data_IF_822859891066
#
_entry.id   IF_822859891066
#
_cell.length_a   1.000
_cell.length_b   1.000
_cell.length_c   1.000
_cell.angle_alpha   90.00
_cell.angle_beta   90.00
_cell.angle_gamma   90.00
#
_symmetry.space_group_name_H-M   'P 1'
#
loop_
_entity.id
_entity.type
_entity.pdbx_description
1 polymer ?
#
# COMPACT_ATOMS: atom_id res chain seq x y z
N UNK A 1 -3.79 33.05 -23.03
CA UNK A 1 -3.38 33.07 -21.41
C UNK A 1 -2.40 31.91 -21.03
N UNK A 2 -1.31 31.77 -20.58
CA UNK A 2 -0.22 30.91 -20.11
C UNK A 2 -0.82 30.63 -19.12
N UNK A 3 -0.57 28.87 -19.27
CA UNK A 3 -1.34 28.24 -17.70
C UNK A 3 -0.41 28.57 -16.72
N UNK A 4 -0.58 28.74 -15.34
CA UNK A 4 0.31 28.57 -14.40
C UNK A 4 0.51 27.61 -14.17
N UNK A 5 2.27 27.39 -13.64
CA UNK A 5 3.19 26.03 -13.63
C UNK A 5 2.32 25.68 -12.46
N UNK A 6 2.22 24.24 -12.60
CA UNK A 6 1.84 23.91 -10.91
C UNK A 6 3.19 23.59 -10.19
N UNK A 7 2.97 23.78 -8.95
CA UNK A 7 3.76 23.26 -7.95
C UNK A 7 4.03 21.65 -7.62
N UNK A 8 4.83 21.13 -7.47
CA UNK A 8 5.35 19.86 -7.32
C UNK A 8 4.54 19.28 -5.65
N UNK A 9 3.92 18.54 -5.58
CA UNK A 9 3.38 18.39 -4.18
C UNK A 9 3.76 17.33 -3.69
N UNK A 10 4.49 17.92 -2.35
CA UNK A 10 5.24 17.15 -1.39
C UNK A 10 4.42 15.63 -0.77
N UNK A 11 5.22 14.89 -0.82
CA UNK A 11 4.36 13.83 -0.45
C UNK A 11 4.63 13.97 1.29
N UNK A 12 3.62 12.87 1.92
CA UNK A 12 3.38 12.83 3.14
C UNK A 12 4.56 12.09 3.87
N UNK A 13 5.37 12.55 5.03
CA UNK A 13 6.20 11.39 5.99
C UNK A 13 5.77 10.68 6.65
N UNK A 14 5.43 9.35 6.23
CA UNK A 14 4.97 8.13 7.05
C UNK A 14 5.90 7.10 7.63
N UNK A 15 5.89 6.88 8.67
CA UNK A 15 6.34 5.70 10.00
C UNK A 15 6.03 4.15 8.76
N UNK A 16 6.87 3.81 8.39
CA UNK A 16 6.99 2.70 7.60
C UNK A 16 6.96 1.14 8.44
N UNK A 17 7.78 1.36 10.01
CA UNK A 17 7.29 0.85 10.54
C UNK A 17 6.09 0.39 11.30
N UNK A 18 5.73 0.91 11.51
CA UNK A 18 4.10 0.86 12.09
C UNK A 18 3.20 -0.08 11.11
N UNK A 19 3.45 -0.66 10.23
CA UNK A 19 3.05 -1.95 9.36
C UNK A 19 3.54 -3.06 9.34
N UNK A 20 4.58 -3.29 10.54
CA UNK A 20 4.56 -4.22 10.70
C UNK A 20 4.34 -4.94 12.18
N UNK A 21 3.84 -6.11 13.04
CA UNK A 21 3.99 -5.90 14.41
C UNK A 21 4.76 -7.47 14.93
N UNK A 22 5.17 -7.34 15.95
CA UNK A 22 6.13 -8.42 16.33
C UNK A 22 5.33 -9.34 17.44
N UNK A 23 4.99 -10.16 17.20
CA UNK A 23 3.97 -11.47 17.94
C UNK A 23 4.70 -11.94 18.35
N UNK A 24 5.15 -12.51 19.75
CA UNK A 24 6.04 -13.63 20.07
C UNK A 24 7.39 -14.42 19.30
N UNK A 25 8.11 -12.97 19.61
CA UNK A 25 9.44 -12.98 18.23
C UNK A 25 9.45 -12.96 17.10
N UNK A 26 8.06 -13.12 16.68
CA UNK A 26 7.87 -13.03 15.07
C UNK A 26 7.59 -12.37 14.52
N UNK A 27 8.32 -11.49 13.60
CA UNK A 27 8.24 -10.57 12.68
C UNK A 27 6.36 -10.89 11.70
N UNK A 28 5.36 -10.28 12.17
CA UNK A 28 3.99 -10.39 11.18
C UNK A 28 3.79 -9.26 10.21
N UNK A 29 3.06 -8.89 9.46
CA UNK A 29 3.29 -8.37 8.27
C UNK A 29 0.99 -7.86 8.68
N UNK A 30 0.79 -6.17 8.92
CA UNK A 30 -0.25 -6.11 8.91
C UNK A 30 -1.05 -6.26 7.24
N UNK A 31 -0.57 -6.26 6.38
CA UNK A 31 -0.81 -6.32 5.14
C UNK A 31 -0.57 -7.42 4.06
N UNK A 32 -1.87 -7.92 3.54
CA UNK A 32 -1.71 -8.91 2.64
C UNK A 32 -0.12 -9.10 2.01
N UNK A 33 0.16 -10.17 1.86
CA UNK A 33 1.69 -10.54 0.75
C UNK A 33 1.36 -10.54 -0.75
N UNK A 34 1.83 -9.68 -1.70
CA UNK A 34 1.62 -10.26 -3.29
C UNK A 34 1.98 -11.51 -3.43
N UNK A 35 0.70 -12.36 -4.19
CA UNK A 35 1.30 -13.90 -5.02
C UNK A 35 2.26 -13.84 -5.52
N UNK A 36 2.13 -12.62 -6.68
CA UNK A 36 3.72 -12.58 -7.79
C UNK A 36 4.88 -12.17 -6.74
N UNK A 37 4.92 -11.34 -6.25
CA UNK A 37 6.30 -10.59 -6.02
C UNK A 37 6.47 -10.63 -4.80
N UNK A 38 6.03 -11.01 -3.24
CA UNK A 38 5.41 -10.88 -1.95
C UNK A 38 5.73 -9.60 -1.78
N UNK A 39 6.00 -8.36 -1.75
CA UNK A 39 5.53 -7.27 -2.07
C UNK A 39 4.33 -7.07 -0.90
N UNK A 40 4.22 -6.34 -0.21
CA UNK A 40 3.29 -5.74 0.76
C UNK A 40 2.00 -5.31 -0.22
N UNK A 41 0.75 -5.31 -0.11
CA UNK A 41 -0.42 -5.01 -0.59
C UNK A 41 -0.77 -3.65 0.21
N UNK A 42 -0.94 -2.66 -0.39
CA UNK A 42 -1.49 -1.06 0.06
C UNK A 42 -2.78 -1.53 -0.12
N UNK A 43 -3.68 -1.52 1.12
CA UNK A 43 -5.26 -1.68 1.30
C UNK A 43 -5.64 -0.42 1.06
N UNK A 44 -6.34 -0.42 0.00
CA UNK A 44 -7.75 0.92 0.50
C UNK A 44 -8.37 0.18 0.48
N UNK A 45 -9.87 0.71 0.54
CA UNK A 45 -11.09 0.84 0.99
C UNK A 45 -11.85 -0.43 0.06
N UNK A 46 -11.55 -0.02 -1.37
CA UNK A 46 -11.86 -0.50 -2.30
C UNK A 46 -11.14 -1.75 -3.30
N UNK A 47 -9.67 -1.71 -2.99
CA UNK A 47 -8.60 -2.25 -3.61
C UNK A 47 -7.59 -2.77 -2.67
N UNK A 48 -6.61 -3.40 -3.15
CA UNK A 48 -5.57 -3.79 -2.81
C UNK A 48 -4.62 -3.78 -3.79
N UNK A 49 -3.49 -2.86 -3.46
CA UNK A 49 -2.74 -2.71 -4.84
C UNK A 49 -1.13 -2.90 -4.35
N UNK A 50 -0.91 -3.69 -5.31
CA UNK A 50 1.28 -4.09 -4.81
C UNK A 50 1.46 -3.00 -5.63
N UNK A 51 2.43 -1.95 -5.20
CA UNK A 51 3.20 -0.82 -5.70
C UNK A 51 4.45 -1.75 -6.00
N UNK A 52 5.15 -2.44 -6.32
CA UNK A 52 5.95 -3.21 -6.95
C UNK A 52 5.42 -3.54 -8.08
N UNK A 53 4.89 -4.83 -8.56
CA UNK A 53 4.20 -5.25 -9.80
C UNK A 53 3.15 -4.77 -10.34
N UNK A 54 2.51 -3.67 -9.60
CA UNK A 54 0.96 -3.12 -10.02
C UNK A 54 0.01 -3.82 -9.89
N UNK A 55 -0.19 -5.24 -9.51
CA UNK A 55 -1.21 -6.49 -9.25
C UNK A 55 -2.61 -5.70 -8.30
N UNK A 56 -3.43 -5.80 -8.76
CA UNK A 56 -4.68 -5.41 -7.94
C UNK A 56 -5.31 -6.12 -7.95
N UNK A 57 -6.06 -5.95 -6.35
CA UNK A 57 -6.96 -7.70 -6.40
C UNK A 57 -8.30 -6.13 -5.81
N UNK A 58 -8.98 -6.52 -6.21
CA UNK A 58 -10.76 -5.34 -6.05
C UNK A 58 -11.16 -6.39 -4.63
N UNK A 59 -11.31 -5.66 -3.90
CA UNK A 59 -11.97 -6.37 -2.53
C UNK A 59 -12.98 -5.86 -2.60
N UNK A 60 -13.96 -7.05 -3.28
CA UNK A 60 -15.41 -7.12 -3.81
C UNK A 60 -15.87 -7.96 -2.33
N UNK A 61 -16.08 -7.25 -1.23
CA UNK A 61 -17.07 -8.17 -0.17
C UNK A 61 -18.46 -8.78 -1.03
N UNK A 62 -18.09 -10.29 -1.29
CA UNK A 62 -19.69 -10.77 -2.03
C UNK A 62 -19.86 -11.37 -0.64
N UNK A 63 -20.55 -10.84 -0.17
CA UNK A 63 -22.32 -11.42 1.14
C UNK A 63 -22.38 -12.12 0.09
#
# INVERSE_FOLDING_TARGET
>A
MPKKAKSKSKHKNVKMSEKYVVSDGKLTRKFKSCPKCKSMLAGHKDRAVCGSCGFKEVSVKKE
#
